data_IF_318604726541
#
_entry.id   IF_318604726541
#
_cell.length_a   1.000
_cell.length_b   1.000
_cell.length_c   1.000
_cell.angle_alpha   90.00
_cell.angle_beta   90.00
_cell.angle_gamma   90.00
#
_symmetry.space_group_name_H-M   'P 1'
#
loop_
_entity.id
_entity.type
_entity.pdbx_description
1 polymer ?
#
# COMPACT_ATOMS: atom_id res chain seq x y z
N UNK A 1 3.19 -41.12 41.46
CA UNK A 1 2.21 -41.83 40.31
C UNK A 1 0.56 -40.16 40.18
N UNK A 2 0.58 -39.72 41.24
CA UNK A 2 -0.80 -39.02 41.07
C UNK A 2 -0.74 -37.62 40.51
N UNK A 3 1.09 -37.03 40.52
CA UNK A 3 1.14 -35.78 40.34
C UNK A 3 1.57 -35.68 38.87
N UNK A 4 1.93 -36.62 38.54
CA UNK A 4 2.30 -37.14 36.92
C UNK A 4 0.79 -36.82 35.70
N UNK A 5 -0.20 -37.46 36.48
CA UNK A 5 -1.53 -37.58 35.63
C UNK A 5 -2.43 -36.09 35.54
N UNK A 6 -2.12 -35.58 36.61
CA UNK A 6 -2.37 -34.26 36.77
C UNK A 6 -1.42 -33.10 36.08
N UNK A 7 -0.06 -33.46 35.61
CA UNK A 7 0.27 -32.49 34.81
C UNK A 7 -0.10 -33.39 32.95
N UNK A 8 -0.06 -34.33 32.99
CA UNK A 8 -0.83 -34.75 31.46
C UNK A 8 -2.20 -34.00 31.30
N UNK A 9 -2.90 -33.73 32.21
CA UNK A 9 -4.16 -33.57 32.18
C UNK A 9 -4.51 -31.89 31.92
N UNK A 10 -3.43 -31.43 32.53
CA UNK A 10 -3.19 -29.86 32.47
C UNK A 10 -2.69 -29.30 31.11
N UNK A 11 -1.86 -30.20 30.62
CA UNK A 11 -0.93 -30.23 29.00
C UNK A 11 -1.88 -30.76 28.18
N UNK A 12 -2.88 -31.50 28.24
CA UNK A 12 -3.87 -32.03 27.37
C UNK A 12 -4.61 -31.03 27.09
N UNK A 13 -5.14 -30.29 28.71
CA UNK A 13 -6.58 -29.12 28.60
C UNK A 13 -5.80 -27.47 28.22
N UNK A 14 -4.38 -27.19 27.84
CA UNK A 14 -3.56 -26.17 27.91
C UNK A 14 -3.67 -26.68 25.98
N UNK A 15 -3.58 -27.64 25.41
CA UNK A 15 -3.31 -27.90 24.51
C UNK A 15 -4.96 -27.67 23.18
N UNK A 16 -6.04 -28.58 24.19
CA UNK A 16 -7.38 -28.55 23.33
C UNK A 16 -8.08 -26.58 23.54
N UNK A 17 -6.97 -26.09 24.59
CA UNK A 17 -7.99 -24.49 24.75
C UNK A 17 -6.82 -23.34 23.60
N UNK A 18 -5.99 -24.45 23.17
CA UNK A 18 -5.15 -23.19 21.77
C UNK A 18 -5.59 -22.79 21.00
N UNK A 19 -6.46 -23.74 20.07
CA UNK A 19 -7.40 -23.49 19.28
C UNK A 19 -8.44 -22.06 19.20
N UNK A 20 -8.63 -22.35 20.45
CA UNK A 20 -9.70 -20.66 21.18
C UNK A 20 -8.76 -19.80 21.12
N UNK A 21 -8.03 -19.76 22.12
CA UNK A 21 -6.86 -18.59 22.07
C UNK A 21 -6.47 -18.24 21.10
N UNK A 22 -5.96 -18.64 19.91
CA UNK A 22 -5.60 -18.37 18.50
C UNK A 22 -6.40 -17.79 17.40
N UNK A 23 -7.71 -17.91 17.84
CA UNK A 23 -9.06 -17.32 17.10
C UNK A 23 -9.25 -15.58 17.85
N UNK A 24 -8.27 -14.75 17.77
CA UNK A 24 -8.11 -13.42 17.52
C UNK A 24 -7.35 -12.96 16.22
N UNK A 25 -7.67 -13.56 15.37
CA UNK A 25 -7.39 -12.78 13.89
C UNK A 25 -7.57 -11.23 13.56
N UNK A 26 -6.78 -10.44 14.14
CA UNK A 26 -6.87 -8.92 14.15
C UNK A 26 -7.47 -8.94 12.55
N UNK A 27 -8.86 -8.13 12.30
CA UNK A 27 -9.51 -8.09 10.98
C UNK A 27 -8.69 -6.60 10.62
N UNK A 28 -7.31 -7.00 10.61
CA UNK A 28 -6.78 -5.86 10.30
C UNK A 28 -6.64 -5.65 8.33
N UNK A 29 -7.34 -4.82 8.15
CA UNK A 29 -7.40 -4.36 6.80
C UNK A 29 -6.18 -3.83 6.27
N UNK A 30 -5.68 -4.06 5.19
CA UNK A 30 -4.33 -3.89 4.30
C UNK A 30 -4.34 -2.40 4.21
N UNK A 31 -3.76 -1.79 4.74
CA UNK A 31 -3.65 -0.40 4.59
C UNK A 31 -3.03 0.41 2.97
N UNK A 32 -2.00 -1.03 2.79
CA UNK A 32 -1.23 -0.66 1.54
C UNK A 32 -0.66 -2.23 1.05
N UNK A 33 0.26 -2.27 -0.50
CA UNK A 33 0.07 -3.38 -1.00
C UNK A 33 1.63 -4.31 -0.30
N UNK A 34 2.24 -3.69 0.94
CA UNK A 34 2.97 -4.12 2.12
C UNK A 34 2.59 -4.95 2.81
N UNK A 35 1.35 -4.96 3.23
CA UNK A 35 0.70 -4.85 4.45
C UNK A 35 0.06 -6.49 3.33
N UNK A 36 -0.39 -6.54 2.26
CA UNK A 36 -0.93 -7.54 1.84
C UNK A 36 0.54 -8.65 1.75
N UNK A 37 1.51 -7.93 0.98
CA UNK A 37 2.43 -9.01 1.00
C UNK A 37 3.26 -9.67 1.92
N UNK A 38 3.23 -8.68 3.14
CA UNK A 38 3.58 -9.64 4.30
C UNK A 38 2.46 -10.06 5.36
N UNK A 39 1.27 -10.14 4.66
CA UNK A 39 0.30 -11.50 5.13
C UNK A 39 0.46 -12.61 4.60
N UNK A 40 1.09 -12.54 3.10
CA UNK A 40 1.44 -13.87 1.92
C UNK A 40 2.19 -13.22 0.70
N UNK A 41 3.49 -13.49 1.04
CA UNK A 41 4.74 -12.96 0.05
C UNK A 41 4.37 -13.73 -0.93
N UNK A 42 3.38 -14.95 -1.29
CA UNK A 42 3.76 -15.61 -2.47
C UNK A 42 2.28 -15.36 -3.53
N UNK A 43 1.41 -13.99 -3.07
CA UNK A 43 0.45 -13.34 -3.69
C UNK A 43 1.15 -12.84 -5.08
N UNK A 44 0.69 -13.10 -5.92
CA UNK A 44 1.09 -12.38 -7.70
C UNK A 44 1.14 -10.86 -7.65
N UNK A 45 1.31 -10.03 -8.44
CA UNK A 45 1.08 -8.77 -9.00
C UNK A 45 -0.32 -9.03 -10.02
N UNK A 46 -1.35 -7.86 -9.19
CA UNK A 46 -2.84 -7.55 -9.36
C UNK A 46 -3.00 -6.35 -9.04
N UNK A 47 -4.26 -6.76 -8.70
CA UNK A 47 -5.72 -5.56 -8.58
C UNK A 47 -6.05 -6.16 -7.02
N UNK A 48 -5.84 -5.30 -6.25
CA UNK A 48 -5.86 -5.61 -4.38
C UNK A 48 -7.27 -4.77 -3.96
N UNK A 49 -7.53 -4.70 -3.09
CA UNK A 49 -8.34 -3.84 -1.97
C UNK A 49 -7.88 -3.89 -1.29
N UNK A 50 -7.81 -2.12 -0.55
CA UNK A 50 -6.95 -1.94 0.50
C UNK A 50 -7.32 -0.58 1.23
N UNK A 51 -7.24 0.00 2.26
CA UNK A 51 -8.78 0.66 3.51
C UNK A 51 -7.21 1.91 3.75
N UNK A 52 -6.78 2.89 3.28
CA UNK A 52 -5.85 4.01 3.78
C UNK A 52 -6.04 4.75 4.87
N UNK A 53 -7.48 5.05 5.14
CA UNK A 53 -8.81 6.04 5.29
C UNK A 53 -9.32 5.30 6.25
N UNK A 54 -9.52 3.94 6.21
CA UNK A 54 -10.12 3.40 7.48
C UNK A 54 -11.25 2.15 6.73
N UNK A 55 -12.03 1.51 7.83
CA UNK A 55 -12.11 0.16 7.42
C UNK A 55 -13.77 0.76 6.28
N UNK A 56 -14.23 1.87 6.38
CA UNK A 56 -15.65 2.22 5.77
C UNK A 56 -15.09 2.73 3.95
N UNK A 57 -13.57 3.21 3.70
CA UNK A 57 -13.08 3.88 2.58
C UNK A 57 -12.06 2.81 1.82
N UNK A 58 -12.71 1.54 2.17
CA UNK A 58 -12.07 0.80 0.63
C UNK A 58 -11.27 1.37 -0.95
N UNK A 59 -10.92 1.07 -1.01
CA UNK A 59 -9.91 1.67 -2.34
C UNK A 59 -9.22 0.58 -3.09
N UNK A 60 -9.42 0.28 -4.64
CA UNK A 60 -8.83 -0.79 -5.31
C UNK A 60 -6.93 -0.30 -6.00
N UNK A 61 -6.45 -0.68 -5.67
CA UNK A 61 -5.17 -0.74 -6.18
C UNK A 61 -4.74 -1.14 -6.89
N UNK A 62 -3.37 -1.82 -7.77
CA UNK A 62 -2.71 -2.16 -8.41
C UNK A 62 -1.43 -2.36 -7.25
N UNK A 63 -1.21 -3.74 -6.86
CA UNK A 63 0.11 -4.02 -6.49
C UNK A 63 1.46 -4.76 -7.72
N UNK A 64 2.53 -4.24 -7.45
CA UNK A 64 2.97 -4.95 -7.76
C UNK A 64 4.44 -5.83 -6.39
N UNK A 65 4.22 -6.89 -7.06
CA UNK A 65 4.55 -7.85 -5.79
C UNK A 65 5.61 -8.36 -6.67
N UNK A 66 6.31 -8.04 -7.35
CA UNK A 66 7.52 -8.93 -7.97
C UNK A 66 8.55 -7.77 -8.13
N UNK A 67 8.37 -6.79 -8.92
CA UNK A 67 9.35 -5.65 -9.45
C UNK A 67 10.00 -5.10 -7.66
N UNK A 68 11.68 -5.46 -8.47
CA UNK A 68 12.01 -4.45 -6.76
C UNK A 68 12.22 -4.89 -5.56
N UNK A 69 11.30 -6.05 -5.63
CA UNK A 69 11.53 -6.72 -4.29
C UNK A 69 9.87 -6.75 -3.67
N UNK A 70 9.01 -6.33 -4.68
CA UNK A 70 7.46 -6.10 -4.27
C UNK A 70 6.86 -5.33 -3.34
N UNK A 71 5.61 -5.22 -2.69
CA UNK A 71 5.39 -4.54 -1.69
C UNK A 71 4.83 -3.11 -2.52
N UNK A 72 4.79 -3.14 -3.46
CA UNK A 72 4.18 -1.95 -4.49
C UNK A 72 3.10 -1.36 -4.26
N UNK A 73 2.66 -0.67 -4.14
CA UNK A 73 1.50 0.13 -4.34
C UNK A 73 1.17 1.47 -5.38
N UNK A 74 0.77 0.98 -6.63
CA UNK A 74 0.58 1.48 -7.83
C UNK A 74 -0.69 2.99 -7.53
N UNK A 75 -0.11 4.44 -7.27
CA UNK A 75 -1.02 5.10 -7.19
C UNK A 75 -1.33 5.81 -8.60
N UNK A 76 -0.76 5.72 -9.62
CA UNK A 76 -1.06 6.13 -11.17
C UNK A 76 -0.88 4.87 -11.98
N UNK A 77 -1.36 4.43 -13.22
CA UNK A 77 -0.96 3.58 -14.08
C UNK A 77 -1.43 4.19 -15.66
N UNK A 78 -0.10 4.14 -16.04
CA UNK A 78 -0.69 4.79 -17.88
C UNK A 78 -0.04 3.49 -18.84
N UNK A 79 -1.04 3.08 -19.44
CA UNK A 79 -0.46 1.76 -20.58
C UNK A 79 -0.55 2.53 -22.15
N UNK A 80 -2.19 2.51 -22.60
CA UNK A 80 -2.41 2.89 -24.21
C UNK A 80 -3.50 3.98 -24.05
N UNK A 81 -3.48 4.69 -23.00
CA UNK A 81 -4.44 6.49 -23.29
C UNK A 81 -5.78 6.44 -23.06
N UNK A 82 -6.21 5.37 -23.13
CA UNK A 82 -7.65 5.36 -22.62
C UNK A 82 -8.28 6.06 -21.75
N UNK A 83 -7.21 6.02 -20.77
CA UNK A 83 -7.98 7.08 -19.99
C UNK A 83 -7.63 8.04 -20.03
N UNK A 84 -8.89 9.56 -19.76
CA UNK A 84 -8.52 10.98 -20.05
C UNK A 84 -7.83 11.37 -18.83
N UNK A 85 -6.68 12.16 -18.60
CA UNK A 85 -5.87 12.35 -17.32
C UNK A 85 -6.47 14.05 -17.19
N UNK A 86 -6.94 14.57 -18.11
CA UNK A 86 -7.53 16.17 -18.34
C UNK A 86 -8.55 15.67 -17.36
N UNK A 87 -8.32 16.44 -16.13
CA UNK A 87 -9.85 16.06 -15.61
C UNK A 87 -9.91 17.50 -14.54
N UNK A 88 -10.74 17.91 -14.29
CA UNK A 88 -10.68 18.67 -12.71
C UNK A 88 -10.31 18.23 -11.38
N UNK A 89 -10.28 19.42 -10.30
CA UNK A 89 -9.69 19.24 -9.45
C UNK A 89 -10.60 18.21 -8.82
N UNK A 90 -11.92 18.14 -8.45
CA UNK A 90 -12.40 17.19 -7.35
C UNK A 90 -12.11 15.70 -7.84
N UNK A 91 -12.16 15.41 -9.29
CA UNK A 91 -11.51 14.25 -9.68
C UNK A 91 -10.11 13.77 -9.61
N UNK A 92 -9.33 14.93 -9.27
CA UNK A 92 -7.50 14.23 -8.97
C UNK A 92 -7.90 14.34 -7.54
N UNK A 93 -8.75 14.86 -7.04
CA UNK A 93 -8.95 15.07 -5.05
C UNK A 93 -9.49 13.24 -4.85
N UNK A 94 -10.27 12.90 -5.45
CA UNK A 94 -10.59 11.12 -5.34
C UNK A 94 -10.83 10.19 -6.13
N UNK A 95 -9.71 11.09 -7.32
CA UNK A 95 -9.55 9.52 -8.32
C UNK A 95 -10.62 9.19 -9.08
N UNK A 96 -9.67 8.53 -10.10
CA UNK A 96 -10.79 8.12 -11.46
C UNK A 96 -9.57 6.86 -12.43
N UNK A 97 -10.53 6.46 -13.50
CA UNK A 97 -10.00 4.89 -14.20
C UNK A 97 -10.43 3.68 -13.43
N UNK A 98 -9.62 2.80 -13.57
CA UNK A 98 -9.76 1.11 -13.29
C UNK A 98 -8.26 0.96 -13.08
N UNK A 99 -8.45 -0.04 -11.68
CA UNK A 99 -7.15 -0.49 -11.33
C UNK A 99 -6.35 -1.32 -11.84
N UNK A 100 -7.33 -2.08 -12.48
CA UNK A 100 -7.04 -3.05 -13.19
C UNK A 100 -6.33 -2.32 -14.60
N UNK A 101 -6.93 -1.13 -15.05
CA UNK A 101 -6.08 -0.41 -16.72
C UNK A 101 -5.39 0.58 -15.90
N UNK A 102 -5.79 1.80 -16.72
CA UNK A 102 -5.06 3.04 -16.20
C UNK A 102 -6.26 3.51 -15.48
N UNK A 103 -5.69 4.18 -14.51
CA UNK A 103 -6.21 5.36 -13.26
C UNK A 103 -5.01 5.95 -12.51
N UNK A 104 -6.14 6.75 -11.85
CA UNK A 104 -5.44 7.83 -10.43
C UNK A 104 -6.25 7.33 -9.44
N UNK A 105 -5.01 7.31 -8.41
CA UNK A 105 -5.74 7.02 -6.55
C UNK A 105 -6.49 7.92 -6.12
N UNK A 106 -6.03 8.88 -6.35
CA UNK A 106 -6.47 10.48 -5.66
C UNK A 106 -5.91 10.50 -4.42
N UNK A 107 -5.75 12.06 -4.65
CA UNK A 107 -4.96 12.67 -3.46
C UNK A 107 -5.55 12.27 -1.96
N UNK A 108 -6.96 12.18 -1.60
CA UNK A 108 -7.23 11.79 -0.41
C UNK A 108 -6.52 10.41 -0.12
N UNK A 109 -6.68 9.55 -0.78
CA UNK A 109 -5.46 8.36 -0.44
C UNK A 109 -4.13 8.47 -0.11
N UNK A 110 -3.83 8.93 -0.98
CA UNK A 110 -2.34 9.55 -1.27
C UNK A 110 -1.98 9.98 -0.07
N UNK A 111 -2.60 10.93 0.26
CA UNK A 111 -2.25 11.65 1.64
C UNK A 111 -1.86 10.91 2.72
N UNK A 112 -3.43 9.60 2.99
CA UNK A 112 -3.55 8.86 4.12
C UNK A 112 -2.10 8.11 4.13
N UNK A 113 -2.05 7.42 2.49
CA UNK A 113 -0.78 6.67 2.48
C UNK A 113 0.55 6.77 3.17
N UNK A 114 0.63 8.36 2.68
CA UNK A 114 2.20 9.11 3.01
C UNK A 114 2.27 9.03 4.81
N UNK A 115 1.34 9.76 5.02
CA UNK A 115 1.07 9.83 6.95
C UNK A 115 1.43 8.26 7.21
N UNK A 116 1.36 7.06 6.96
CA UNK A 116 2.32 5.86 7.68
C UNK A 116 3.19 6.04 7.56
N UNK A 117 4.10 5.80 9.35
CA UNK A 117 5.73 5.96 9.58
C UNK A 117 5.96 4.81 8.03
N UNK A 118 6.87 4.99 7.27
CA UNK A 118 7.87 4.24 6.42
C UNK A 118 7.58 3.99 4.98
N UNK A 119 6.49 4.99 4.73
CA UNK A 119 6.14 5.07 3.45
C UNK A 119 6.89 6.24 3.01
N UNK A 120 7.48 6.12 1.67
CA UNK A 120 8.77 6.93 0.92
C UNK A 120 8.42 7.09 -0.37
N UNK A 121 8.56 8.41 -0.91
CA UNK A 121 8.08 8.50 -2.46
C UNK A 121 9.53 9.00 -3.51
N UNK A 122 9.03 8.31 -4.72
CA UNK A 122 9.87 8.36 -5.98
C UNK A 122 9.17 7.85 -7.17
N UNK A 123 10.03 8.10 -8.22
CA UNK A 123 10.00 8.25 -10.01
C UNK A 123 11.38 7.73 -10.25
N UNK A 124 10.91 6.77 -11.55
CA UNK A 124 11.25 6.29 -12.65
C UNK A 124 11.70 6.44 -13.93
N UNK A 125 12.29 7.12 -14.69
CA UNK A 125 12.57 7.32 -15.82
C UNK A 125 13.26 6.13 -16.49
N UNK A 126 12.00 5.16 -17.13
CA UNK A 126 12.41 4.13 -17.76
C UNK A 126 11.44 3.75 -18.87
N UNK A 127 11.53 4.51 -20.03
CA UNK A 127 10.56 4.37 -21.00
C UNK A 127 9.34 4.81 -21.01
N UNK A 128 8.84 6.12 -22.24
CA UNK A 128 7.59 6.35 -22.45
C UNK A 128 6.46 5.45 -22.30
N UNK A 129 6.30 4.23 -22.33
CA UNK A 129 5.14 3.84 -22.52
C UNK A 129 4.74 2.87 -21.39
N UNK A 130 4.80 3.20 -19.63
CA UNK A 130 4.74 2.50 -18.87
C UNK A 130 4.77 3.56 -17.72
N UNK A 131 3.93 4.86 -17.82
CA UNK A 131 4.21 5.63 -16.26
C UNK A 131 3.75 4.77 -15.15
N UNK A 132 4.94 4.44 -15.22
CA UNK A 132 4.78 3.54 -13.45
C UNK A 132 5.61 4.61 -12.34
N UNK A 133 5.04 4.85 -11.01
CA UNK A 133 5.69 5.60 -10.33
C UNK A 133 5.69 4.53 -9.15
N UNK A 134 7.11 4.44 -8.35
CA UNK A 134 8.12 3.55 -7.73
C UNK A 134 8.42 4.15 -6.37
N UNK A 135 8.61 3.27 -4.97
CA UNK A 135 8.91 4.26 -4.26
C UNK A 135 10.06 3.77 -3.06
N UNK A 136 11.54 3.48 -3.64
CA UNK A 136 12.44 3.08 -3.03
C UNK A 136 13.27 3.91 -1.85
N UNK A 137 13.05 3.75 -0.44
CA UNK A 137 14.41 4.55 0.62
C UNK A 137 15.69 3.56 0.31
N UNK A 138 16.53 4.01 0.16
CA UNK A 138 18.04 3.46 0.47
C UNK A 138 18.17 2.55 1.85
N UNK A 139 19.10 1.84 1.34
CA UNK A 139 19.61 0.94 2.22
C UNK A 139 21.38 1.53 2.64
N UNK A 140 21.44 2.29 3.35
CA UNK A 140 22.52 2.80 3.95
C UNK A 140 21.94 3.73 4.80
N UNK A 141 22.92 3.37 6.10
CA UNK A 141 23.04 4.62 6.96
C UNK A 141 23.98 6.12 7.11
N UNK A 142 23.10 7.00 7.37
CA UNK A 142 23.75 8.35 7.68
C UNK A 142 23.05 9.35 7.62
N UNK A 143 22.39 9.68 8.47
CA UNK A 143 21.87 10.70 9.39
C UNK A 143 21.02 12.21 8.65
N UNK A 144 19.77 11.58 7.96
CA UNK A 144 19.21 13.18 7.39
C UNK A 144 17.89 13.09 8.38
N UNK A 145 16.79 13.95 9.20
CA UNK A 145 15.84 14.04 9.44
C UNK A 145 14.52 13.69 8.47
N UNK A 146 13.45 12.84 8.95
CA UNK A 146 12.69 12.38 8.07
C UNK A 146 11.36 13.15 7.72
N UNK A 147 11.36 14.59 8.21
CA UNK A 147 10.47 15.26 8.14
C UNK A 147 9.90 16.51 7.16
N UNK A 148 11.30 16.80 6.18
CA UNK A 148 10.97 18.25 5.72
C UNK A 148 11.58 17.59 4.29
N UNK A 149 11.72 16.39 3.86
CA UNK A 149 11.86 15.92 2.44
C UNK A 149 10.21 15.39 1.59
N UNK A 150 9.08 15.01 2.13
CA UNK A 150 8.17 14.52 2.27
C UNK A 150 6.96 14.93 1.64
N UNK A 151 7.10 16.08 2.55
CA UNK A 151 5.98 17.24 1.70
C UNK A 151 6.21 17.96 0.88
N UNK A 152 7.50 18.07 0.51
CA UNK A 152 8.09 19.10 -0.63
C UNK A 152 7.66 17.91 -2.00
N UNK A 153 7.69 16.96 -2.04
CA UNK A 153 7.09 16.14 -3.18
C UNK A 153 6.12 15.96 -3.59
N UNK A 154 4.88 15.78 -2.17
CA UNK A 154 3.45 16.35 -2.56
C UNK A 154 2.88 17.73 -3.36
N UNK A 155 3.73 18.39 -2.54
CA UNK A 155 3.82 20.06 -3.42
C UNK A 155 4.50 20.37 -4.52
N UNK A 156 5.63 19.65 -5.06
CA UNK A 156 5.73 19.37 -6.46
C UNK A 156 4.92 18.77 -7.19
N UNK A 157 4.55 17.41 -6.87
CA UNK A 157 3.61 17.01 -7.85
C UNK A 157 2.34 17.61 -8.23
N UNK A 158 1.86 18.25 -6.98
CA UNK A 158 0.52 19.61 -7.60
C UNK A 158 0.81 20.74 -7.82
N UNK A 159 2.30 20.79 -8.19
CA UNK A 159 2.61 22.39 -8.88
C UNK A 159 2.79 21.88 -10.33
N UNK A 160 3.36 20.38 -10.47
CA UNK A 160 3.54 20.06 -12.23
C UNK A 160 2.16 19.26 -12.58
N UNK A 161 1.27 18.75 -11.84
CA UNK A 161 0.39 17.97 -12.11
C UNK A 161 -0.91 19.51 -12.62
N UNK A 162 -0.86 20.01 -11.61
CA UNK A 162 -2.05 21.63 -11.68
C UNK A 162 -1.37 23.08 -12.59
N UNK A 163 0.12 22.76 -12.64
CA UNK A 163 0.52 23.99 -13.72
C UNK A 163 0.76 23.83 -15.12
N UNK A 164 0.21 22.78 -15.98
CA UNK A 164 0.27 22.22 -17.17
C UNK A 164 -1.01 21.47 -17.92
N UNK A 165 -2.00 22.84 -17.77
CA UNK A 165 -3.28 22.80 -18.49
C UNK A 165 -2.94 23.78 -20.18
N UNK A 166 -2.33 23.59 -20.47
CA UNK A 166 -2.44 24.02 -22.25
C UNK A 166 -2.54 23.04 -23.07
#
# INVERSE_FOLDING_TARGET
MKTSVLFQLVSVFLVLLAPLLTSCQKLLLPVDCGDIYNDDNSRPSGVYTIYPIGATSAVQVYCDMVSEGGRWTVFQRRMDGTVNFYRGWDQYKTGFGIAAGEYWLGLESLYHLTLKKGTSCWSTWRTLKETKCLLVTPHSPSTLSPTDTDCLFLDSLMEEQVRFPH
#
